data_IF_144456803732
#
_entry.id   IF_144456803732
#
_cell.length_a   1.000
_cell.length_b   1.000
_cell.length_c   1.000
_cell.angle_alpha   90.00
_cell.angle_beta   90.00
_cell.angle_gamma   90.00
#
_symmetry.space_group_name_H-M   'P 1'
#
loop_
_entity.id
_entity.type
_entity.pdbx_description
1 polymer ?
#
# COMPACT_ATOMS: atom_id res chain seq x y z
N UNK A 1 -20.19 24.56 11.98
CA UNK A 1 -18.58 24.69 11.96
C UNK A 1 -19.08 22.82 12.35
N UNK A 2 -18.90 22.69 10.94
CA UNK A 2 -19.19 20.91 10.76
C UNK A 2 -18.14 20.41 9.84
N UNK A 3 -17.20 20.64 9.67
CA UNK A 3 -16.10 20.37 8.66
C UNK A 3 -15.57 18.67 8.67
N UNK A 4 -15.28 18.29 10.09
CA UNK A 4 -14.27 17.21 10.25
C UNK A 4 -15.30 16.50 11.29
N UNK A 5 -16.45 15.86 11.06
CA UNK A 5 -16.64 14.63 11.65
C UNK A 5 -16.35 13.27 11.32
N UNK A 6 -15.03 13.47 11.10
CA UNK A 6 -14.32 12.11 10.98
C UNK A 6 -14.25 11.46 11.90
N UNK A 7 -15.28 9.92 11.66
CA UNK A 7 -15.32 8.68 13.24
C UNK A 7 -13.95 8.43 13.28
N UNK A 8 -13.47 8.23 14.75
CA UNK A 8 -12.19 7.53 15.65
C UNK A 8 -11.59 6.76 14.64
N UNK A 9 -12.58 5.90 13.86
CA UNK A 9 -11.77 4.46 13.49
C UNK A 9 -10.75 5.22 12.24
N UNK A 10 -11.96 5.85 11.41
CA UNK A 10 -11.35 6.14 10.39
C UNK A 10 -10.03 7.12 10.69
N UNK A 11 -9.69 8.06 11.68
CA UNK A 11 -8.50 8.48 11.90
C UNK A 11 -7.74 8.23 12.41
N UNK A 12 -7.90 6.31 13.24
CA UNK A 12 -6.63 5.14 12.93
C UNK A 12 -6.34 4.92 11.57
N UNK A 13 -6.95 4.73 10.74
CA UNK A 13 -7.03 3.65 9.73
C UNK A 13 -5.70 4.86 8.78
N UNK A 14 -6.13 6.46 8.95
CA UNK A 14 -5.35 7.19 8.30
C UNK A 14 -3.71 7.40 9.29
N UNK A 15 -3.98 7.37 10.26
CA UNK A 15 -2.87 6.97 10.91
C UNK A 15 -1.98 5.80 10.47
N UNK A 16 -2.66 4.70 10.93
CA UNK A 16 -1.88 3.30 10.46
C UNK A 16 -1.25 3.33 8.98
N UNK A 17 -2.28 3.89 8.46
CA UNK A 17 -1.59 3.74 6.85
C UNK A 17 -0.31 4.71 6.75
N UNK A 18 -0.77 5.93 7.07
CA UNK A 18 0.78 6.79 7.16
C UNK A 18 1.88 5.84 7.88
N UNK A 19 1.73 5.36 8.98
CA UNK A 19 2.80 5.01 9.50
C UNK A 19 3.20 4.21 8.95
N UNK A 20 2.54 2.68 7.79
CA UNK A 20 2.75 1.74 6.97
C UNK A 20 3.50 2.44 6.02
N UNK A 21 3.04 3.37 5.59
CA UNK A 21 4.21 4.18 4.32
C UNK A 21 5.51 4.96 4.61
N UNK A 22 5.93 5.14 6.22
CA UNK A 22 6.60 5.34 6.33
C UNK A 22 7.91 4.35 6.69
N UNK A 23 7.19 2.74 7.40
CA UNK A 23 8.27 1.85 7.79
C UNK A 23 8.52 1.43 6.10
N UNK A 24 7.61 1.07 5.25
CA UNK A 24 8.07 1.03 3.70
C UNK A 24 9.38 1.97 3.30
N UNK A 25 8.96 3.05 3.76
CA UNK A 25 9.81 3.77 3.13
C UNK A 25 11.06 3.82 4.06
N UNK A 26 11.76 3.56 5.33
CA UNK A 26 12.63 3.20 5.91
C UNK A 26 13.31 1.91 5.50
N UNK A 27 12.21 1.16 5.10
CA UNK A 27 13.38 -0.20 4.78
C UNK A 27 13.43 0.17 3.42
N UNK A 28 13.32 0.47 2.54
CA UNK A 28 14.06 0.78 1.02
C UNK A 28 14.74 2.00 1.11
N UNK A 29 14.89 2.63 2.09
CA UNK A 29 15.96 3.66 2.36
C UNK A 29 17.25 2.51 2.89
N UNK A 30 16.94 2.41 3.81
CA UNK A 30 18.18 0.66 4.77
C UNK A 30 18.33 0.08 3.77
N UNK A 31 17.50 -1.22 2.60
CA UNK A 31 18.09 -1.99 1.88
C UNK A 31 18.84 -1.18 0.97
N UNK A 32 18.51 -0.07 0.30
CA UNK A 32 19.36 0.39 -0.30
C UNK A 32 21.01 1.15 -0.17
N UNK A 33 20.89 1.28 1.02
CA UNK A 33 22.10 2.16 2.02
C UNK A 33 23.17 0.87 2.24
N UNK A 34 22.41 -0.46 2.54
CA UNK A 34 23.10 -1.46 2.71
C UNK A 34 23.73 -2.48 1.38
N UNK A 35 23.04 -1.55 0.37
CA UNK A 35 23.12 -2.38 -0.61
C UNK A 35 24.61 -1.79 -1.73
N UNK A 36 24.02 0.00 -1.31
CA UNK A 36 25.65 1.05 -1.75
C UNK A 36 26.96 0.37 -1.15
N UNK A 37 26.89 -0.47 0.07
CA UNK A 37 27.83 -0.73 1.01
C UNK A 37 28.36 -2.07 0.12
N UNK A 38 27.64 -3.06 -0.50
CA UNK A 38 28.09 -4.42 -0.46
C UNK A 38 28.44 -4.73 -2.13
N UNK A 39 27.65 -3.58 -2.92
CA UNK A 39 27.79 -4.61 -4.17
C UNK A 39 28.55 -3.38 -5.56
N UNK A 40 29.59 -3.49 -5.96
CA UNK A 40 30.62 -2.55 -6.63
C UNK A 40 30.28 -2.65 -8.40
N UNK A 41 29.24 -4.31 -8.57
CA UNK A 41 29.00 -4.75 -9.65
C UNK A 41 27.73 -3.66 -10.45
N UNK A 42 27.42 -3.26 -11.49
CA UNK A 42 26.39 -2.05 -11.64
C UNK A 42 25.66 -3.13 -11.72
N UNK A 43 25.55 -4.34 -12.77
CA UNK A 43 24.32 -5.19 -13.14
C UNK A 43 23.78 -5.94 -11.97
N UNK A 44 24.28 -6.08 -11.42
CA UNK A 44 23.84 -6.68 -9.31
C UNK A 44 22.85 -5.60 -9.10
N UNK A 45 23.50 -4.14 -8.56
CA UNK A 45 22.74 -3.42 -8.42
C UNK A 45 21.64 -3.06 -8.53
N UNK A 46 21.58 -2.97 -10.23
CA UNK A 46 20.31 -2.71 -10.58
C UNK A 46 18.95 -3.75 -10.22
N UNK A 47 19.40 -5.03 -10.76
CA UNK A 47 18.57 -6.08 -10.37
C UNK A 47 17.90 -5.97 -8.82
N UNK A 48 18.82 -5.55 -7.89
CA UNK A 48 18.68 -5.71 -6.55
C UNK A 48 17.88 -4.30 -6.54
N UNK A 49 17.86 -2.76 -7.12
CA UNK A 49 16.69 -1.66 -6.69
C UNK A 49 15.38 -2.35 -7.16
N UNK A 50 15.66 -3.43 -8.78
CA UNK A 50 14.16 -3.25 -9.24
C UNK A 50 13.73 -4.16 -8.01
N UNK A 51 14.41 -5.56 -7.76
CA UNK A 51 13.73 -6.48 -6.80
C UNK A 51 13.19 -6.04 -5.27
N UNK A 52 13.83 -4.83 -4.96
CA UNK A 52 13.47 -3.62 -3.67
C UNK A 52 12.14 -3.14 -3.63
N UNK A 53 12.15 -2.70 -5.31
CA UNK A 53 11.26 -1.60 -5.52
C UNK A 53 9.70 -2.60 -5.69
N UNK A 54 9.90 -3.21 -6.25
CA UNK A 54 9.14 -4.49 -6.86
C UNK A 54 8.33 -4.79 -5.08
N UNK A 55 9.11 -5.84 -4.47
CA UNK A 55 8.58 -6.16 -3.44
C UNK A 55 8.18 -4.98 -2.32
N UNK A 56 8.91 -3.88 -2.08
CA UNK A 56 7.79 -2.43 -1.63
C UNK A 56 6.58 -2.39 -2.26
N UNK A 57 6.54 -2.43 -3.29
CA UNK A 57 4.87 -1.90 -3.98
C UNK A 57 4.34 -2.90 -3.40
N UNK A 58 4.66 -4.01 -3.42
CA UNK A 58 3.64 -5.14 -3.25
C UNK A 58 3.33 -5.34 -1.56
N UNK A 59 4.48 -5.19 -0.85
CA UNK A 59 4.28 -4.97 0.59
C UNK A 59 3.13 -3.98 0.84
N UNK A 60 3.65 -2.50 0.26
CA UNK A 60 2.54 -1.23 0.66
C UNK A 60 1.37 -1.64 0.20
N UNK A 61 0.61 -2.45 -1.32
CA UNK A 61 -0.52 -2.83 -1.57
C UNK A 61 -1.07 -3.04 -0.38
N UNK A 62 -0.26 -4.60 -0.24
CA UNK A 62 -1.14 -5.63 0.69
C UNK A 62 -1.77 -4.75 2.10
N UNK A 63 -0.74 -4.19 2.58
CA UNK A 63 -0.74 -3.28 3.97
C UNK A 63 -2.19 -2.67 3.74
N UNK A 64 -2.02 -1.52 3.20
CA UNK A 64 -2.89 -0.58 2.77
C UNK A 64 -4.53 -1.38 2.62
N UNK A 65 -4.64 -2.47 1.79
CA UNK A 65 -5.68 -3.24 1.43
C UNK A 65 -6.19 -3.84 2.43
N UNK A 66 -5.20 -4.09 3.24
CA UNK A 66 -5.52 -4.56 4.82
C UNK A 66 -6.31 -3.97 5.63
N UNK A 67 -5.89 -2.49 5.66
CA UNK A 67 -6.70 -1.23 6.62
C UNK A 67 -7.71 -1.05 6.11
N UNK A 68 -7.92 -0.49 4.80
CA UNK A 68 -9.00 -0.53 4.17
C UNK A 68 -9.87 -1.44 3.64
N UNK A 69 -9.75 -2.61 3.64
CA UNK A 69 -10.33 -3.77 3.97
C UNK A 69 -11.87 -3.72 4.32
N UNK A 70 -12.19 -2.78 5.53
CA UNK A 70 -14.02 -2.77 6.17
C UNK A 70 -14.40 -1.61 5.35
N UNK A 71 -13.49 -0.77 4.46
CA UNK A 71 -14.27 0.45 3.65
C UNK A 71 -14.80 -0.31 2.41
N UNK A 72 -14.32 -1.11 1.49
CA UNK A 72 -14.11 -1.61 0.58
C UNK A 72 -15.75 -2.74 0.64
N UNK A 73 -16.34 -2.98 1.13
CA UNK A 73 -17.48 -4.02 2.11
C UNK A 73 -18.67 -3.43 1.08
N UNK A 74 -19.27 -1.86 1.11
CA UNK A 74 -19.85 -1.21 0.15
C UNK A 74 -20.12 -1.29 -0.97
N UNK A 75 -18.60 -1.03 -1.05
CA UNK A 75 -17.96 -0.69 -2.37
C UNK A 75 -17.83 -2.37 -4.03
N UNK A 76 -17.93 -3.43 -2.88
CA UNK A 76 -17.96 -4.72 -3.24
C UNK A 76 -19.48 -5.23 -3.73
N UNK A 77 -20.45 -4.72 -2.72
CA UNK A 77 -21.61 -5.03 -2.93
C UNK A 77 -22.38 -4.20 -3.81
N UNK A 78 -22.48 -2.93 -3.74
CA UNK A 78 -22.64 -2.27 -5.56
C UNK A 78 -22.24 -2.86 -6.59
N UNK A 79 -20.52 -3.30 -7.15
CA UNK A 79 -19.87 -3.16 -8.00
C UNK A 79 -20.13 -4.72 -8.12
N UNK A 80 -20.99 -5.55 -7.24
CA UNK A 80 -20.97 -7.25 -7.83
C UNK A 80 -23.04 -6.89 -7.99
N UNK A 81 -24.03 -6.31 -7.61
CA UNK A 81 -24.79 -5.60 -8.21
C UNK A 81 -24.85 -5.23 -9.71
N UNK A 82 -24.01 -3.86 -9.78
CA UNK A 82 -24.26 -3.71 -10.89
C UNK A 82 -23.64 -4.61 -11.74
N UNK A 83 -22.32 -5.51 -11.75
CA UNK A 83 -21.93 -6.09 -12.86
C UNK A 83 -23.04 -7.33 -13.17
N UNK A 84 -23.94 -7.75 -12.07
CA UNK A 84 -24.93 -8.79 -11.95
C UNK A 84 -26.25 -8.08 -13.32
N UNK A 85 -26.50 -6.77 -12.65
CA UNK A 85 -27.30 -6.25 -14.03
C UNK A 85 -26.67 -5.90 -15.23
N UNK A 86 -25.05 -5.83 -15.91
CA UNK A 86 -24.43 -5.75 -16.77
C UNK A 86 -24.42 -7.07 -17.47
N UNK A 87 -24.14 -8.32 -16.59
CA UNK A 87 -24.36 -9.37 -16.91
C UNK A 87 -26.14 -10.28 -17.81
N UNK A 88 -27.17 -9.12 -17.05
CA UNK A 88 -28.01 -9.92 -17.64
C UNK A 88 -28.90 -8.84 -18.36
N UNK A 89 -28.32 -7.48 -18.72
CA UNK A 89 -28.69 -6.59 -19.72
C UNK A 89 -28.20 -7.26 -21.05
#
# INVERSE_FOLDING_TARGET
EELTAVSPGTQMDIALSGLLILVVMAARALALRIMRSRVEDVRIRYRWRKTITYISVVVAILLVGRVWSGAFGELATFLGLLSAGLAIA
#
